data_IF_873211634634
#
_entry.id   IF_873211634634
#
_cell.length_a   1.000
_cell.length_b   1.000
_cell.length_c   1.000
_cell.angle_alpha   90.00
_cell.angle_beta   90.00
_cell.angle_gamma   90.00
#
_symmetry.space_group_name_H-M   'P 1'
#
loop_
_entity.id
_entity.type
_entity.pdbx_description
1 polymer ?
#
# COMPACT_ATOMS: atom_id res chain seq x y z
N UNK A 1 20.05 -27.60 11.26
CA UNK A 1 20.27 -26.19 11.58
C UNK A 1 21.16 -25.82 10.61
N UNK A 2 20.50 -24.97 9.67
CA UNK A 2 21.22 -24.12 8.82
C UNK A 2 20.93 -22.70 9.22
N UNK A 3 22.25 -22.31 9.65
CA UNK A 3 22.50 -20.65 9.70
C UNK A 3 22.34 -19.56 8.74
N UNK A 4 21.68 -18.74 8.52
CA UNK A 4 21.52 -17.70 7.56
C UNK A 4 22.48 -16.95 7.95
N UNK A 5 23.15 -16.39 7.37
CA UNK A 5 24.42 -15.25 7.72
C UNK A 5 23.39 -13.67 6.95
N UNK A 6 22.82 -12.93 7.31
CA UNK A 6 22.20 -12.01 6.92
C UNK A 6 23.38 -11.07 6.47
N UNK A 7 23.46 -10.99 5.06
CA UNK A 7 24.30 -9.82 4.80
C UNK A 7 23.41 -8.26 5.30
N UNK A 8 24.19 -7.77 5.37
CA UNK A 8 23.48 -6.51 5.92
C UNK A 8 23.25 -5.94 4.07
N UNK A 9 21.72 -4.94 4.57
CA UNK A 9 21.25 -4.77 3.02
C UNK A 9 22.01 -3.53 2.70
N UNK A 10 22.46 -3.38 1.76
CA UNK A 10 23.26 -1.98 1.07
C UNK A 10 22.02 -0.53 1.04
N UNK A 11 21.60 -0.52 1.51
CA UNK A 11 20.81 1.01 1.63
C UNK A 11 20.84 1.80 2.76
N UNK A 12 21.39 1.27 3.76
CA UNK A 12 22.12 1.83 4.76
C UNK A 12 23.20 2.93 4.33
N UNK A 13 23.32 2.98 3.31
CA UNK A 13 24.81 4.08 2.87
C UNK A 13 24.26 5.03 1.40
N UNK A 14 22.70 4.92 1.13
CA UNK A 14 21.98 5.69 0.23
C UNK A 14 22.21 7.42 0.60
N UNK A 15 23.21 7.98 -0.16
CA UNK A 15 23.40 9.66 -0.01
C UNK A 15 21.76 10.12 -0.59
N UNK A 16 21.14 11.00 -0.18
CA UNK A 16 19.98 11.50 -1.14
C UNK A 16 20.67 12.47 -1.28
N UNK A 17 21.06 12.71 -2.98
CA UNK A 17 20.66 14.05 -3.56
C UNK A 17 19.58 14.69 -3.80
N UNK A 18 19.14 15.76 -3.11
CA UNK A 18 18.21 16.84 -3.40
C UNK A 18 18.16 17.42 -4.67
N UNK A 19 16.78 17.45 -5.58
CA UNK A 19 16.79 17.40 -7.33
C UNK A 19 17.32 18.98 -7.14
N UNK A 20 18.02 19.83 -8.30
CA UNK A 20 18.61 20.49 -8.51
C UNK A 20 18.11 22.06 -8.86
N UNK A 21 16.12 22.21 -8.35
CA UNK A 21 15.42 23.18 -8.41
C UNK A 21 14.99 23.72 -7.92
N UNK A 22 15.51 23.74 -6.60
CA UNK A 22 14.80 24.20 -5.05
C UNK A 22 15.79 25.56 -5.40
N UNK A 23 15.13 26.88 -6.26
CA UNK A 23 16.05 28.01 -6.40
C UNK A 23 15.63 28.72 -4.74
N UNK A 24 17.05 28.47 -4.02
CA UNK A 24 17.14 28.97 -2.82
C UNK A 24 15.90 30.30 -2.46
N UNK A 25 14.72 30.87 -2.19
CA UNK A 25 13.98 31.71 -1.90
C UNK A 25 14.56 32.08 -0.67
N UNK A 26 15.03 33.75 -1.04
CA UNK A 26 15.87 34.29 -0.15
C UNK A 26 15.87 34.91 1.55
N UNK A 27 15.27 33.57 2.37
CA UNK A 27 15.35 33.83 3.39
C UNK A 27 16.89 33.03 4.04
N UNK A 28 17.14 33.63 4.54
CA UNK A 28 18.76 33.06 5.31
C UNK A 28 19.62 32.49 5.12
N UNK A 29 20.89 33.05 4.22
CA UNK A 29 22.29 32.36 3.18
C UNK A 29 22.51 31.37 4.80
N UNK A 30 22.43 31.95 6.31
CA UNK A 30 23.37 31.28 7.13
C UNK A 30 22.05 30.10 8.07
N UNK A 31 21.21 30.02 7.75
CA UNK A 31 20.30 28.56 8.35
C UNK A 31 20.86 26.94 8.24
N UNK A 32 21.42 26.61 9.19
CA UNK A 32 21.92 25.18 9.01
C UNK A 32 20.05 24.36 9.30
N UNK A 33 19.81 23.33 8.31
CA UNK A 33 18.83 22.72 8.00
C UNK A 33 19.06 21.18 8.69
N UNK A 34 20.01 21.07 8.92
CA UNK A 34 20.30 19.37 8.59
C UNK A 34 19.54 19.08 10.14
N UNK A 35 19.66 19.60 10.95
CA UNK A 35 18.89 18.99 12.31
C UNK A 35 17.03 18.25 12.11
N UNK A 36 16.62 19.34 10.94
CA UNK A 36 15.16 19.15 10.50
C UNK A 36 15.16 17.98 9.52
N UNK A 37 15.74 18.45 8.49
CA UNK A 37 16.72 16.97 7.43
C UNK A 37 16.34 15.31 8.08
N UNK A 38 17.61 15.71 9.14
CA UNK A 38 17.49 14.12 9.74
C UNK A 38 16.67 13.92 10.68
N UNK A 39 15.47 14.76 11.50
CA UNK A 39 14.79 14.49 12.22
C UNK A 39 13.65 13.94 11.23
N UNK A 40 13.09 14.54 10.33
CA UNK A 40 12.11 14.12 8.65
C UNK A 40 12.56 12.81 8.28
N UNK A 41 14.29 12.35 8.06
CA UNK A 41 13.99 11.32 7.62
C UNK A 41 14.13 10.17 8.84
N UNK A 42 14.33 10.25 10.14
CA UNK A 42 13.90 9.50 11.42
C UNK A 42 13.18 8.90 11.32
N UNK A 43 11.88 10.13 11.10
CA UNK A 43 10.52 10.38 11.44
C UNK A 43 9.73 9.25 10.29
N UNK A 44 10.12 9.69 8.93
CA UNK A 44 9.92 8.72 8.09
C UNK A 44 10.21 7.02 7.94
N UNK A 45 11.37 6.63 8.61
CA UNK A 45 11.81 5.65 8.71
C UNK A 45 10.61 4.60 9.55
N UNK A 46 10.81 5.67 11.00
CA UNK A 46 9.83 5.08 12.27
C UNK A 46 8.21 4.75 11.38
N UNK A 47 7.88 5.55 10.50
CA UNK A 47 6.51 5.80 10.08
C UNK A 47 6.58 4.51 8.98
N UNK A 48 7.33 4.62 8.09
CA UNK A 48 7.49 3.76 6.74
C UNK A 48 7.59 2.17 7.98
N UNK A 49 8.10 1.78 8.95
CA UNK A 49 8.44 0.77 9.46
C UNK A 49 7.76 0.24 10.59
N UNK A 50 6.60 1.06 10.70
CA UNK A 50 5.77 0.80 12.12
C UNK A 50 4.33 0.47 11.10
N UNK A 51 4.27 1.32 9.96
CA UNK A 51 3.44 0.72 8.97
C UNK A 51 3.53 -0.62 7.79
N UNK A 52 4.59 -0.65 8.36
CA UNK A 52 5.02 -2.37 7.66
C UNK A 52 4.29 -3.33 8.56
N UNK A 53 5.20 -3.33 9.75
CA UNK A 53 4.58 -3.90 10.73
C UNK A 53 3.42 -4.39 11.34
N UNK A 54 2.45 -3.13 11.36
CA UNK A 54 0.93 -2.95 11.30
C UNK A 54 0.00 -3.50 10.35
N UNK A 55 0.94 -3.78 9.18
CA UNK A 55 0.27 -4.32 7.77
C UNK A 55 0.38 -5.67 7.75
N UNK A 56 1.67 -6.37 8.23
CA UNK A 56 1.84 -7.73 8.72
C UNK A 56 0.92 -8.52 9.70
N UNK A 57 0.62 -7.62 10.88
CA UNK A 57 -0.02 -7.85 11.92
C UNK A 57 -1.28 -8.20 11.49
N UNK A 58 -2.21 -7.32 9.72
CA UNK A 58 -3.31 -7.25 9.75
C UNK A 58 -3.20 -8.65 8.41
N UNK A 59 -2.26 -8.97 8.15
CA UNK A 59 -2.00 -10.26 6.86
C UNK A 59 -2.04 -11.48 8.08
N UNK A 60 -1.61 -11.23 8.99
CA UNK A 60 -1.70 -12.16 10.16
C UNK A 60 -2.79 -12.64 10.55
N UNK A 61 -3.64 -11.97 10.60
CA UNK A 61 -5.32 -12.18 11.20
C UNK A 61 -6.06 -11.93 10.07
N UNK A 62 -6.11 -11.89 9.08
CA UNK A 62 -6.10 -12.61 7.61
C UNK A 62 -6.16 -13.97 7.68
N UNK A 63 -5.23 -14.15 7.69
CA UNK A 63 -4.52 -15.79 7.90
C UNK A 63 -5.00 -16.61 8.62
N UNK A 64 -5.55 -16.67 9.92
CA UNK A 64 -5.96 -16.90 10.66
C UNK A 64 -7.79 -17.45 10.11
N UNK A 65 -8.12 -15.95 9.69
CA UNK A 65 -9.61 -16.46 9.30
C UNK A 65 -9.52 -16.96 8.27
N UNK A 66 -8.83 -16.90 7.32
CA UNK A 66 -8.89 -18.16 6.50
C UNK A 66 -8.66 -19.24 6.32
N UNK A 67 -8.10 -19.49 7.52
CA UNK A 67 -7.50 -20.72 8.23
C UNK A 67 -8.68 -21.94 8.78
N UNK A 68 -9.61 -20.69 9.43
CA UNK A 68 -10.77 -21.34 10.09
C UNK A 68 -11.94 -19.54 9.74
N UNK A 69 -12.91 -20.34 9.61
CA UNK A 69 -13.35 -19.06 8.88
C UNK A 69 -14.41 -19.30 9.78
N UNK A 70 -14.87 -17.93 10.51
CA UNK A 70 -15.64 -17.74 11.58
C UNK A 70 -16.24 -16.19 11.68
N UNK A 71 -17.50 -15.55 12.30
CA UNK A 71 -17.96 -14.52 12.41
C UNK A 71 -16.60 -13.66 13.59
N UNK A 72 -16.50 -14.34 14.32
CA UNK A 72 -14.96 -13.64 15.49
C UNK A 72 -13.54 -13.50 14.59
N UNK A 73 -13.83 -14.34 13.68
CA UNK A 73 -11.97 -14.69 12.47
C UNK A 73 -12.77 -13.26 11.92
N UNK A 74 -13.61 -13.07 11.23
CA UNK A 74 -13.73 -12.00 10.32
C UNK A 74 -13.72 -10.60 10.96
N UNK A 75 -14.74 -10.46 12.04
CA UNK A 75 -14.15 -9.23 13.14
C UNK A 75 -12.64 -8.93 13.31
N UNK A 76 -12.12 -9.94 13.66
CA UNK A 76 -10.98 -9.54 13.81
C UNK A 76 -10.02 -9.00 12.71
N UNK A 77 -10.22 -9.48 11.61
CA UNK A 77 -9.44 -9.34 10.54
C UNK A 77 -10.06 -7.90 10.10
N UNK A 78 -11.43 -7.36 10.49
CA UNK A 78 -11.84 -6.09 9.88
C UNK A 78 -11.23 -5.12 11.09
N UNK A 79 -11.47 -5.76 11.95
CA UNK A 79 -10.32 -4.61 13.50
C UNK A 79 -9.00 -4.60 12.86
N UNK A 80 -7.89 -5.52 12.30
CA UNK A 80 -6.64 -5.34 12.45
C UNK A 80 -6.08 -4.62 11.17
N UNK A 81 -7.65 -4.31 9.91
CA UNK A 81 -7.29 -3.69 9.05
C UNK A 81 -7.16 -2.13 9.50
N UNK A 82 -8.46 -1.80 10.52
CA UNK A 82 -8.72 -0.43 10.94
C UNK A 82 -7.59 0.07 11.56
N UNK A 83 -6.95 -1.57 12.43
CA UNK A 83 -5.77 -0.52 13.10
C UNK A 83 -4.74 -0.05 12.30
N UNK A 84 -4.54 -1.03 11.18
CA UNK A 84 -3.20 -0.51 10.47
C UNK A 84 -2.84 0.43 9.62
N UNK A 85 -4.56 1.32 8.75
CA UNK A 85 -4.72 2.08 7.99
C UNK A 85 -4.14 3.50 8.87
N UNK A 86 -4.21 3.98 10.19
CA UNK A 86 -3.96 4.86 10.35
C UNK A 86 -2.30 5.35 10.49
N UNK A 87 -1.45 4.38 10.62
CA UNK A 87 -0.18 4.07 10.32
C UNK A 87 0.51 3.79 8.91
N UNK A 88 -0.14 3.14 8.21
CA UNK A 88 -0.17 3.80 6.91
C UNK A 88 -0.18 5.85 6.23
N UNK A 89 -1.77 5.72 6.62
CA UNK A 89 -1.80 7.44 6.37
C UNK A 89 -0.79 8.44 6.81
N UNK A 90 -0.06 8.20 7.91
CA UNK A 90 1.24 8.95 8.37
C UNK A 90 2.13 8.80 7.93
N UNK A 91 2.47 7.85 6.66
CA UNK A 91 3.19 8.25 5.77
C UNK A 91 2.70 8.51 4.58
N UNK A 92 1.40 9.29 4.27
CA UNK A 92 1.17 9.52 3.15
C UNK A 92 1.58 10.84 2.50
N UNK A 93 2.17 11.74 4.19
CA UNK A 93 2.72 13.24 3.96
C UNK A 93 4.25 13.11 3.47
N UNK A 94 4.56 11.84 3.83
CA UNK A 94 6.47 11.38 2.77
C UNK A 94 6.24 11.10 1.27
N UNK A 95 4.79 10.94 0.53
CA UNK A 95 4.84 10.66 -0.85
C UNK A 95 5.46 11.76 -1.55
N UNK A 96 6.55 11.81 -1.65
CA UNK A 96 8.03 12.93 -2.60
C UNK A 96 8.01 12.41 -3.49
N UNK A 97 7.23 13.21 -4.26
CA UNK A 97 7.86 12.70 -6.33
C UNK A 97 9.07 12.53 -6.28
N UNK A 98 9.33 11.01 -7.53
CA UNK A 98 10.37 10.67 -7.34
C UNK A 98 11.12 10.01 -6.69
N UNK A 99 10.46 9.51 -5.17
CA UNK A 99 11.44 8.96 -4.15
C UNK A 99 10.83 7.35 -4.26
N UNK A 100 11.21 6.54 -3.48
CA UNK A 100 11.06 4.70 -3.48
C UNK A 100 9.68 4.92 -3.42
N UNK A 101 8.82 5.81 -3.80
CA UNK A 101 7.42 5.18 -3.00
C UNK A 101 6.92 5.69 -4.35
N UNK A 102 7.20 6.90 -5.30
CA UNK A 102 6.53 7.44 -6.27
C UNK A 102 7.48 7.76 -7.17
N UNK A 103 8.02 6.65 -8.15
CA UNK A 103 9.23 7.04 -9.10
C UNK A 103 8.52 6.02 -10.27
N UNK A 104 8.77 6.70 -11.14
CA UNK A 104 8.62 6.27 -12.63
C UNK A 104 8.91 4.74 -12.79
N UNK A 105 10.08 4.13 -12.57
CA UNK A 105 10.70 2.79 -13.10
C UNK A 105 11.21 3.48 -13.69
N UNK A 106 12.27 2.39 -14.10
CA UNK A 106 13.27 2.37 -15.70
C UNK A 106 13.10 0.34 -16.20
N UNK A 107 13.71 0.41 -17.19
CA UNK A 107 13.91 -1.09 -17.74
C UNK A 107 14.04 -1.94 -16.75
N UNK A 108 14.83 -1.80 -15.34
CA UNK A 108 15.88 -2.54 -14.51
C UNK A 108 15.25 -2.45 -13.52
N UNK A 109 13.79 -1.07 -13.34
CA UNK A 109 13.37 -1.25 -11.81
C UNK A 109 11.87 -0.73 -12.26
N UNK A 110 10.91 -1.69 -11.15
CA UNK A 110 9.61 -1.19 -11.56
C UNK A 110 9.33 -0.20 -10.99
N UNK A 111 8.15 0.70 -11.06
CA UNK A 111 7.65 1.90 -10.77
C UNK A 111 7.40 1.92 -9.00
N UNK A 112 7.85 2.85 -8.59
CA UNK A 112 7.42 3.28 -7.28
C UNK A 112 5.57 2.81 -6.75
N UNK A 113 5.60 2.04 -5.66
CA UNK A 113 4.93 1.09 -5.12
C UNK A 113 3.60 1.53 -4.87
N UNK A 114 3.32 3.19 -4.44
CA UNK A 114 2.52 3.61 -4.54
C UNK A 114 0.68 3.67 -4.79
N UNK A 115 0.97 2.93 -6.35
CA UNK A 115 -0.01 2.61 -7.10
C UNK A 115 -0.45 0.73 -6.44
N UNK A 116 0.26 0.53 -6.57
CA UNK A 116 -0.27 -1.04 -6.18
C UNK A 116 -0.73 -0.89 -4.39
N UNK A 117 -0.31 -0.13 -3.46
CA UNK A 117 -1.00 0.05 -1.85
C UNK A 117 -1.91 0.73 -1.97
N UNK A 118 -2.31 1.58 -2.54
CA UNK A 118 -3.22 2.58 -1.97
C UNK A 118 -3.84 3.51 -3.07
N UNK A 119 -4.28 3.25 -4.13
CA UNK A 119 -4.52 3.76 -5.52
C UNK A 119 -5.95 3.67 -5.04
N UNK A 120 -6.82 4.74 -5.66
CA UNK A 120 -7.79 5.10 -5.74
C UNK A 120 -8.23 5.77 -6.64
N UNK A 121 -10.08 5.64 -7.18
CA UNK A 121 -11.23 4.95 -7.06
C UNK A 121 -10.73 4.10 -7.15
N UNK A 122 -11.77 2.67 -6.93
CA UNK A 122 -12.04 1.67 -6.66
C UNK A 122 -12.98 1.16 -7.72
N UNK A 123 -12.47 0.43 -8.58
CA UNK A 123 -13.81 -0.05 -9.46
C UNK A 123 -13.76 -1.53 -8.47
N UNK A 124 -15.33 -1.75 -7.99
CA UNK A 124 -15.13 -3.05 -6.82
C UNK A 124 -15.94 -4.15 -7.78
N UNK A 125 -16.86 -4.25 -8.75
CA UNK A 125 -17.23 -4.76 -9.89
C UNK A 125 -15.67 -5.58 -10.56
N UNK A 126 -14.65 -4.94 -10.71
CA UNK A 126 -13.73 -5.78 -11.54
C UNK A 126 -12.83 -6.83 -10.51
N UNK A 127 -13.39 -6.61 -8.91
CA UNK A 127 -12.85 -7.92 -7.92
C UNK A 127 -14.13 -8.79 -7.98
N UNK A 128 -15.15 -8.58 -7.46
CA UNK A 128 -16.28 -9.38 -7.33
C UNK A 128 -17.50 -9.10 -7.54
N UNK A 129 -18.25 -9.63 -6.92
CA UNK A 129 -20.01 -9.35 -7.52
C UNK A 129 -20.52 -8.07 -6.57
N UNK A 130 -21.00 -7.45 -7.59
CA UNK A 130 -21.85 -5.67 -6.49
C UNK A 130 -23.76 -5.90 -7.02
N UNK A 131 -24.26 -4.95 -6.61
CA UNK A 131 -25.65 -5.00 -7.08
C UNK A 131 -25.85 -4.76 -8.31
N UNK A 132 -26.45 -5.41 -9.14
CA UNK A 132 -27.58 -5.45 -9.91
C UNK A 132 -25.79 -6.38 -11.22
N UNK A 133 -25.01 -6.86 -10.63
CA UNK A 133 -24.00 -7.52 -11.04
C UNK A 133 -23.23 -8.41 -10.69
N UNK A 134 -24.29 -10.11 -10.07
CA UNK A 134 -23.84 -11.27 -9.26
C UNK A 134 -23.16 -11.68 -9.93
N UNK A 135 -22.06 -11.54 -11.22
CA UNK A 135 -21.66 -12.44 -11.94
C UNK A 135 -20.02 -11.63 -12.14
N UNK A 136 -19.89 -10.65 -11.89
CA UNK A 136 -18.84 -9.90 -12.25
C UNK A 136 -17.51 -9.62 -11.73
N UNK A 137 -16.52 -9.42 -11.50
CA UNK A 137 -15.47 -9.99 -10.72
C UNK A 137 -14.39 -10.68 -11.27
N UNK A 138 -12.88 -10.69 -10.88
CA UNK A 138 -12.31 -11.53 -10.66
C UNK A 138 -12.03 -12.64 -10.59
N UNK A 139 -13.30 -13.19 -9.61
CA UNK A 139 -13.50 -13.96 -8.22
C UNK A 139 -14.23 -14.86 -9.23
N UNK A 140 -15.39 -14.33 -10.19
CA UNK A 140 -16.42 -15.25 -10.93
C UNK A 140 -15.60 -15.97 -12.14
N UNK A 141 -14.48 -15.65 -12.36
CA UNK A 141 -13.93 -16.06 -13.29
C UNK A 141 -13.03 -17.37 -13.33
N UNK A 142 -14.32 -18.70 -13.91
CA UNK A 142 -13.23 -19.26 -13.72
C UNK A 142 -12.59 -20.48 -14.99
N UNK A 143 -12.39 -19.44 -15.86
CA UNK A 143 -11.22 -19.55 -16.63
C UNK A 143 -10.00 -18.59 -16.41
N UNK A 144 -9.60 -18.45 -15.16
CA UNK A 144 -8.54 -17.61 -14.83
C UNK A 144 -8.46 -18.01 -13.48
N UNK A 145 -7.09 -18.74 -13.02
CA UNK A 145 -6.37 -18.91 -12.18
C UNK A 145 -6.33 -17.63 -11.01
N UNK A 146 -6.65 -17.73 -9.75
CA UNK A 146 -6.34 -16.37 -8.66
C UNK A 146 -4.92 -17.05 -8.38
N UNK A 147 -4.19 -16.44 -8.89
CA UNK A 147 -2.46 -16.86 -8.93
C UNK A 147 -2.37 -15.10 -8.51
N UNK A 148 -0.88 -14.76 -7.61
CA UNK A 148 0.26 -13.55 -7.59
C UNK A 148 0.00 -13.03 -8.65
N UNK A 149 0.65 -13.60 -9.79
CA UNK A 149 1.00 -13.00 -11.35
C UNK A 149 -0.45 -12.89 -11.90
N UNK A 150 -1.61 -13.18 -11.75
CA UNK A 150 -2.75 -13.06 -12.40
C UNK A 150 -3.23 -11.63 -11.78
N UNK A 151 -3.24 -11.96 -10.68
CA UNK A 151 -4.26 -10.79 -9.37
C UNK A 151 -2.62 -9.17 -9.91
N UNK A 152 -1.90 -8.81 -9.91
CA UNK A 152 -0.48 -7.82 -10.79
C UNK A 152 -1.33 -8.06 -11.93
N UNK A 153 -0.98 -9.28 -12.80
CA UNK A 153 -1.26 -8.24 -14.03
C UNK A 153 -2.76 -7.84 -14.33
N UNK A 154 -3.63 -8.03 -13.59
CA UNK A 154 -4.91 -7.76 -13.71
C UNK A 154 -5.28 -6.13 -13.01
N UNK A 155 -4.15 -5.62 -11.99
CA UNK A 155 -4.25 -4.54 -11.20
C UNK A 155 -3.97 -3.35 -12.52
N UNK A 156 -5.10 -2.35 -12.25
CA UNK A 156 -4.99 -1.25 -13.55
C UNK A 156 -4.87 -1.51 -14.75
N UNK A 157 -5.48 -2.69 -15.10
CA UNK A 157 -4.97 -3.49 -16.69
C UNK A 157 -5.53 -2.44 -17.82
N UNK A 158 -6.92 -2.23 -17.38
CA UNK A 158 -7.60 -1.74 -18.70
C UNK A 158 -8.10 -0.07 -18.12
N UNK A 159 -8.48 0.29 -16.75
CA UNK A 159 -8.98 1.48 -16.18
C UNK A 159 -8.02 1.52 -15.05
N UNK A 160 -7.73 2.82 -14.55
CA UNK A 160 -6.76 3.42 -13.20
C UNK A 160 -7.55 2.54 -11.82
N UNK A 161 -9.36 2.65 -12.04
CA UNK A 161 -9.81 1.82 -11.31
C UNK A 161 -10.10 0.26 -10.79
N UNK A 162 -9.42 -0.54 -12.14
CA UNK A 162 -9.54 -1.72 -12.15
C UNK A 162 -8.65 -2.22 -11.28
N UNK A 163 -8.40 -1.64 -9.73
CA UNK A 163 -7.31 -1.93 -8.38
C UNK A 163 -7.81 -3.50 -8.10
N UNK A 164 -6.74 -4.29 -7.81
CA UNK A 164 -6.67 -5.54 -7.59
C UNK A 164 -5.55 -5.71 -6.04
N UNK A 165 -5.03 -5.01 -5.56
CA UNK A 165 -4.16 -4.58 -4.56
C UNK A 165 -4.09 -3.53 -3.71
N UNK A 166 -3.69 -3.50 -2.60
CA UNK A 166 -3.76 -2.74 -1.80
C UNK A 166 -4.59 -2.35 -0.80
N UNK A 167 -4.89 -1.11 -0.11
CA UNK A 167 -5.83 -1.11 1.36
C UNK A 167 -7.22 -1.03 0.86
N UNK A 168 -7.53 -0.41 -0.22
CA UNK A 168 -9.02 -0.60 -0.56
C UNK A 168 -9.35 -2.02 -1.28
N UNK A 169 -8.80 -2.43 -2.08
CA UNK A 169 -9.35 -4.09 -1.97
C UNK A 169 -9.40 -4.84 -1.32
N UNK A 170 -8.65 -4.79 -0.22
CA UNK A 170 -8.79 -5.66 1.42
C UNK A 170 -9.79 -4.63 1.83
N UNK A 171 -10.06 -4.04 2.03
CA UNK A 171 -11.39 -3.11 2.54
C UNK A 171 -12.75 -3.89 1.55
N UNK A 172 -12.79 -3.64 0.66
CA UNK A 172 -13.96 -4.28 -0.35
C UNK A 172 -13.97 -5.76 -0.27
N UNK A 173 -12.89 -6.41 0.30
CA UNK A 173 -13.16 -7.83 0.77
C UNK A 173 -13.55 -8.00 1.77
N UNK A 174 -13.03 -7.89 2.77
CA UNK A 174 -13.48 -7.48 3.81
C UNK A 174 -15.01 -7.15 4.48
N UNK A 175 -15.54 -5.85 3.78
CA UNK A 175 -16.76 -5.25 3.98
C UNK A 175 -17.71 -5.74 2.65
N UNK A 176 -17.41 -6.19 1.43
CA UNK A 176 -18.33 -6.18 0.86
C UNK A 176 -18.70 -4.93 -0.23
N UNK A 177 -19.32 -4.39 -1.27
CA UNK A 177 -19.76 -3.54 -2.09
C UNK A 177 -19.86 -2.16 -0.95
N UNK A 178 -19.41 -1.08 -0.99
CA UNK A 178 -20.25 0.23 -0.25
C UNK A 178 -21.48 0.64 -1.32
N UNK A 179 -22.02 0.90 -0.15
CA UNK A 179 -23.91 0.78 -0.72
C UNK A 179 -24.53 2.34 0.13
N UNK A 180 -23.43 3.20 1.14
CA UNK A 180 -23.31 4.08 1.64
C UNK A 180 -23.51 5.71 0.49
N UNK A 181 -24.84 5.86 0.65
CA UNK A 181 -25.37 7.19 -0.28
C UNK A 181 -24.15 8.16 0.47
N UNK A 182 -24.12 8.57 1.67
CA UNK A 182 -24.08 9.40 2.28
C UNK A 182 -22.82 9.33 3.92
N UNK A 183 -21.75 8.87 3.32
CA UNK A 183 -20.18 8.86 4.09
C UNK A 183 -19.53 7.63 3.23
N UNK A 184 -18.82 7.57 4.04
CA UNK A 184 -17.75 6.34 3.18
C UNK A 184 -17.58 5.54 3.66
N UNK A 185 -17.52 4.24 3.18
CA UNK A 185 -17.55 2.88 3.32
C UNK A 185 -16.80 2.76 4.78
#
# INVERSE_FOLDING_TARGET
MLSLLLSTPTWATAVFEAPARFQKAGAGADIDVSPQAESLIRFGQHAYARAADDARMMQAAIDAFLSAPSETGLAEARRSWRQARPAYQRTEMLRFFNSPIDHAGDDQTPPGPEPRINAWPLNEAHIDYVEGAPKAGLIQRLDLPIEVSTILHRDQFSDESDITTGWHAIEFLLWGQDLSADGPG
#
